data_IF_849679142455
#
_entry.id   IF_849679142455
#
_cell.length_a   1.000
_cell.length_b   1.000
_cell.length_c   1.000
_cell.angle_alpha   90.00
_cell.angle_beta   90.00
_cell.angle_gamma   90.00
#
_symmetry.space_group_name_H-M   'P 1'
#
loop_
_entity.id
_entity.type
_entity.pdbx_description
1 polymer ?
#
# COMPACT_ATOMS: atom_id res chain seq x y z
N UNK A 1 -14.48 13.40 -10.70
CA UNK A 1 -13.25 13.25 -11.36
C UNK A 1 -11.98 13.52 -10.36
N UNK A 2 -11.17 12.31 -9.99
CA UNK A 2 -9.94 12.97 -8.74
C UNK A 2 -8.37 12.93 -10.16
N UNK A 3 -7.67 13.47 -9.36
CA UNK A 3 -6.04 13.74 -9.86
C UNK A 3 -5.52 12.29 -10.26
N UNK A 4 -5.87 11.27 -9.71
CA UNK A 4 -5.11 10.29 -10.17
C UNK A 4 -6.32 9.22 -11.24
N UNK A 5 -7.34 9.52 -11.46
CA UNK A 5 -7.60 9.38 -12.71
C UNK A 5 -7.42 10.09 -13.74
N UNK A 6 -6.70 10.88 -13.84
CA UNK A 6 -5.93 11.78 -14.68
C UNK A 6 -5.00 11.29 -15.01
N UNK A 7 -4.01 10.64 -13.86
CA UNK A 7 -2.79 9.70 -13.94
C UNK A 7 -2.55 8.19 -14.41
N UNK A 8 -3.97 7.97 -13.74
CA UNK A 8 -4.41 6.26 -14.89
C UNK A 8 -4.31 6.24 -16.23
N UNK A 9 -4.62 7.70 -17.33
CA UNK A 9 -5.10 7.71 -18.40
C UNK A 9 -3.25 8.21 -19.15
N UNK A 10 -2.75 9.09 -18.38
CA UNK A 10 -1.61 9.75 -18.79
C UNK A 10 0.12 8.53 -18.51
N UNK A 11 -0.18 7.34 -17.11
CA UNK A 11 0.70 6.40 -16.90
C UNK A 11 0.18 5.40 -15.96
N UNK A 12 -0.81 4.81 -17.29
CA UNK A 12 -1.47 3.45 -16.67
C UNK A 12 -0.31 2.13 -15.93
N UNK A 13 0.80 2.05 -15.93
CA UNK A 13 1.60 1.35 -15.41
C UNK A 13 2.47 1.93 -13.95
N UNK A 14 1.69 3.14 -14.06
CA UNK A 14 2.47 3.64 -12.48
C UNK A 14 1.84 3.63 -11.63
N UNK A 15 2.13 2.96 -10.53
CA UNK A 15 1.39 2.73 -9.18
C UNK A 15 1.15 4.16 -8.31
N UNK A 16 1.63 5.04 -9.03
CA UNK A 16 1.05 6.53 -8.37
C UNK A 16 -0.34 6.42 -8.42
N UNK A 17 -1.48 6.03 -9.35
CA UNK A 17 -2.68 6.37 -9.63
C UNK A 17 -3.46 5.16 -8.80
N UNK A 18 -2.98 4.14 -8.54
CA UNK A 18 -3.78 3.30 -7.36
C UNK A 18 -3.10 3.19 -6.06
N UNK A 19 -2.18 3.62 -5.73
CA UNK A 19 -2.09 4.35 -4.03
C UNK A 19 -2.44 5.37 -4.12
N UNK A 20 -2.76 6.65 -4.76
CA UNK A 20 -3.27 7.65 -4.51
C UNK A 20 -4.41 7.79 -4.83
N UNK A 21 -5.14 6.69 -5.53
CA UNK A 21 -6.91 6.24 -5.44
C UNK A 21 -7.19 5.44 -3.52
N UNK A 22 -6.53 5.35 -3.65
CA UNK A 22 -6.54 4.27 -2.26
C UNK A 22 -6.11 5.00 -0.94
N UNK A 23 -5.28 6.53 -0.99
CA UNK A 23 -5.59 7.13 -0.26
C UNK A 23 -6.60 8.03 0.13
N UNK A 24 -7.31 8.02 -1.30
CA UNK A 24 -8.29 8.92 -0.74
C UNK A 24 -9.83 8.01 -0.90
N UNK A 25 -10.24 6.61 -0.72
CA UNK A 25 -10.75 5.58 -0.26
C UNK A 25 -10.51 5.72 1.52
N UNK A 26 -9.34 5.64 1.69
CA UNK A 26 -8.42 5.44 3.32
C UNK A 26 -9.03 6.89 4.01
N UNK A 27 -8.97 8.09 3.54
CA UNK A 27 -9.09 9.37 3.63
C UNK A 27 -10.84 9.96 4.23
N UNK A 28 -11.23 10.03 2.89
CA UNK A 28 -12.29 9.88 2.51
C UNK A 28 -13.52 9.79 3.16
N UNK A 29 -13.49 8.64 3.22
CA UNK A 29 -14.73 8.04 4.28
C UNK A 29 -14.03 6.77 5.55
N UNK A 30 -13.16 6.95 5.66
CA UNK A 30 -12.00 6.62 6.78
C UNK A 30 -11.98 4.39 6.85
N UNK A 31 -12.19 4.20 5.12
CA UNK A 31 -12.63 2.91 4.39
C UNK A 31 -11.31 2.21 4.26
N UNK A 32 -10.31 1.96 5.33
CA UNK A 32 -9.13 1.17 4.95
C UNK A 32 -9.48 0.15 4.67
N UNK A 33 -10.30 -0.32 4.80
CA UNK A 33 -10.51 -1.87 4.05
C UNK A 33 -11.18 -1.78 2.43
N UNK A 34 -11.82 -0.70 2.20
CA UNK A 34 -11.83 -0.41 0.72
C UNK A 34 -10.78 -0.23 -0.09
N UNK A 35 -9.71 0.71 1.12
CA UNK A 35 -8.77 1.04 0.08
C UNK A 35 -7.78 -0.39 -0.32
N UNK A 36 -8.00 -1.10 0.82
CA UNK A 36 -7.17 -2.34 0.53
C UNK A 36 -7.16 -3.38 -0.59
N UNK A 37 -8.98 -2.99 -0.46
CA UNK A 37 -9.58 -3.73 -1.64
C UNK A 37 -9.73 -3.99 -3.01
N UNK A 38 -9.82 -2.47 -2.83
CA UNK A 38 -9.13 -1.54 -4.30
C UNK A 38 -7.81 -1.94 -4.25
N UNK A 39 -6.96 -1.65 -3.45
CA UNK A 39 -5.36 -2.38 -4.52
C UNK A 39 -5.23 -3.37 -4.98
N UNK A 40 -5.98 -4.19 -4.50
CA UNK A 40 -5.82 -6.06 -4.40
C UNK A 40 -6.42 -6.67 -5.81
N UNK A 41 -7.91 -5.24 -6.25
CA UNK A 41 -8.66 -5.70 -7.55
C UNK A 41 -7.98 -5.18 -8.59
N UNK A 42 -6.69 -4.49 -8.65
CA UNK A 42 -5.50 -3.72 -8.86
C UNK A 42 -4.18 -4.56 -9.44
N UNK A 43 -4.52 -5.63 -8.39
CA UNK A 43 -3.14 -6.76 -8.22
C UNK A 43 -2.16 -6.84 -7.49
N UNK A 44 -2.26 -5.64 -6.64
CA UNK A 44 -1.74 -5.05 -5.85
C UNK A 44 -1.56 -6.40 -5.10
N UNK A 45 0.03 -7.03 -4.31
CA UNK A 45 -0.39 -7.95 -3.29
C UNK A 45 0.81 -8.17 -2.96
N UNK A 46 1.33 -9.00 -2.17
CA UNK A 46 2.50 -9.16 -1.34
C UNK A 46 3.54 -9.84 -2.14
N UNK A 47 3.41 -9.71 -3.65
CA UNK A 47 4.58 -10.76 -4.49
C UNK A 47 4.14 -9.77 -5.88
N UNK A 48 3.47 -8.66 -5.72
CA UNK A 48 3.56 -8.32 -6.65
C UNK A 48 4.90 -7.30 -6.63
N UNK A 49 5.44 -7.00 -8.35
CA UNK A 49 7.04 -6.08 -8.18
C UNK A 49 7.11 -4.80 -7.95
N UNK A 50 5.96 -4.26 -7.79
CA UNK A 50 5.93 -2.97 -7.06
C UNK A 50 6.24 -2.32 -6.20
N UNK A 51 6.90 -2.47 -5.46
CA UNK A 51 7.80 -2.41 -3.69
C UNK A 51 6.70 -1.28 -3.05
N UNK A 52 6.84 0.07 -3.80
CA UNK A 52 6.37 0.69 -3.30
C UNK A 52 4.45 1.00 -2.85
N UNK A 53 3.77 0.36 -3.65
CA UNK A 53 2.54 -0.54 -4.21
C UNK A 53 2.52 -1.59 -3.35
N UNK A 54 3.93 -2.27 -2.98
CA UNK A 54 3.27 -3.25 -1.50
C UNK A 54 3.40 -2.58 -0.08
N UNK A 55 4.14 -1.46 -0.29
CA UNK A 55 4.36 -0.63 1.33
C UNK A 55 3.12 -0.14 1.01
N UNK A 56 2.38 0.71 0.71
CA UNK A 56 1.15 1.20 1.05
C UNK A 56 0.00 0.34 1.00
N UNK A 57 0.25 -0.62 0.92
CA UNK A 57 -0.44 -1.56 1.36
C UNK A 57 -0.69 -2.45 2.27
N UNK A 58 0.55 -2.76 2.81
CA UNK A 58 0.99 -2.97 4.25
C UNK A 58 0.40 -1.75 5.16
N UNK A 59 0.78 -0.40 4.79
CA UNK A 59 -0.24 1.07 5.38
C UNK A 59 -1.40 0.19 5.88
N UNK A 60 -2.33 0.23 4.53
CA UNK A 60 -3.87 0.38 4.50
C UNK A 60 -4.13 -0.52 5.72
N UNK A 61 -3.59 -1.97 5.27
CA UNK A 61 -3.71 -3.05 6.02
C UNK A 61 -3.38 -2.77 7.56
N UNK A 62 -2.56 -2.35 8.59
CA UNK A 62 -2.69 -1.90 9.47
C UNK A 62 -3.61 -0.92 9.96
N UNK A 63 -4.13 0.19 8.86
CA UNK A 63 -4.96 0.93 9.03
C UNK A 63 -6.78 0.54 9.21
N UNK A 64 -6.78 -0.70 8.44
CA UNK A 64 -7.96 -1.49 8.38
C UNK A 64 -7.62 -2.57 9.69
N UNK A 65 -6.33 -2.29 10.81
CA UNK A 65 -6.53 -3.41 11.71
C UNK A 65 -6.52 -4.75 11.49
N UNK A 66 -5.45 -5.29 10.27
CA UNK A 66 -5.25 -5.99 9.78
C UNK A 66 -3.56 -6.74 10.30
N UNK A 67 -3.51 -6.32 11.46
CA UNK A 67 -1.85 -6.33 11.38
C UNK A 67 -1.08 -7.62 10.89
N UNK A 68 -1.47 -8.45 10.81
CA UNK A 68 -0.71 -9.73 10.26
C UNK A 68 -0.35 -9.64 8.76
N UNK A 69 -1.43 -9.18 8.18
CA UNK A 69 -1.48 -9.38 6.52
C UNK A 69 -0.46 -8.27 6.75
N UNK A 70 -0.76 -6.91 7.22
CA UNK A 70 0.99 -6.14 7.32
C UNK A 70 2.11 -6.04 7.36
N UNK A 71 1.99 -7.13 8.39
CA UNK A 71 3.37 -7.78 8.73
C UNK A 71 4.02 -8.85 7.88
N UNK A 72 2.90 -9.58 7.18
CA UNK A 72 3.36 -10.25 6.31
C UNK A 72 3.92 -9.75 4.75
N UNK A 73 2.94 -8.65 4.47
CA UNK A 73 3.62 -7.65 3.46
C UNK A 73 4.69 -6.86 3.92
N UNK A 74 4.94 -6.30 4.45
CA UNK A 74 5.97 -5.59 5.16
C UNK A 74 7.40 -6.11 4.76
N UNK A 75 7.32 -7.19 5.81
CA UNK A 75 8.42 -8.56 5.65
C UNK A 75 9.08 -8.84 4.04
N UNK A 76 8.02 -9.03 3.21
CA UNK A 76 8.51 -9.23 1.72
C UNK A 76 8.95 -8.11 1.42
N UNK A 77 8.44 -6.81 1.53
CA UNK A 77 9.20 -5.67 0.49
C UNK A 77 10.45 -5.65 1.34
N UNK A 78 10.76 -5.47 2.78
CA UNK A 78 12.01 -5.72 3.35
C UNK A 78 12.95 -6.69 3.04
N UNK A 79 12.43 -8.00 2.50
CA UNK A 79 13.22 -9.00 2.07
C UNK A 79 13.89 -8.76 0.64
N UNK A 80 12.84 -8.23 -0.45
CA UNK A 80 13.18 -7.86 -1.51
C UNK A 80 14.30 -6.67 -2.11
N UNK A 81 14.43 -5.88 -1.10
CA UNK A 81 15.24 -4.28 -0.82
C UNK A 81 15.41 -3.69 -2.05
N UNK A 82 14.80 -3.48 -2.76
CA UNK A 82 14.97 -3.04 -4.46
C UNK A 82 14.46 -1.40 -4.44
N UNK A 83 14.04 -0.75 -3.42
CA UNK A 83 13.30 0.35 -3.02
C UNK A 83 13.42 0.96 -1.91
N UNK A 84 14.12 2.15 -2.14
CA UNK A 84 14.93 2.37 -0.40
C UNK A 84 13.89 2.49 0.13
N UNK A 85 13.04 3.69 -0.64
CA UNK A 85 11.50 4.08 0.38
C UNK A 85 10.75 3.35 0.31
N UNK A 86 10.22 2.54 -0.45
CA UNK A 86 9.28 1.32 0.17
C UNK A 86 9.86 0.67 1.01
N UNK A 87 11.24 -0.15 1.14
CA UNK A 87 11.74 -0.32 2.04
C UNK A 87 11.83 0.55 3.62
N UNK A 88 12.14 1.54 3.27
CA UNK A 88 12.06 2.37 4.96
C UNK A 88 10.72 2.37 5.32
N UNK A 89 9.44 2.57 4.56
CA UNK A 89 8.06 2.57 4.71
C UNK A 89 7.87 0.96 5.81
N UNK A 90 7.97 0.27 4.90
CA UNK A 90 7.96 -1.29 5.27
C UNK A 90 8.39 -1.82 6.90
N UNK A 91 10.03 -1.23 7.06
CA UNK A 91 10.66 -1.24 8.24
C UNK A 91 9.80 -0.04 9.43
N UNK A 92 9.34 0.72 8.96
CA UNK A 92 8.86 1.80 9.87
C UNK A 92 7.22 0.74 10.54
N UNK A 93 6.56 0.28 9.63
CA UNK A 93 5.42 -0.46 9.87
C UNK A 93 5.67 -1.44 10.72
N UNK A 94 7.20 -1.77 10.50
CA UNK A 94 7.18 -3.35 11.60
C UNK A 94 7.63 -2.79 13.07
N UNK A 95 8.30 -1.70 13.01
CA UNK A 95 8.89 -1.63 14.13
C UNK A 95 8.29 -0.26 15.39
N UNK A 96 6.94 0.55 14.66
CA UNK A 96 6.63 1.26 15.08
C UNK A 96 4.54 0.63 15.46
N UNK A 97 3.96 0.38 13.79
CA UNK A 97 2.70 0.25 13.80
C UNK A 97 2.27 -0.85 14.08
N UNK A 98 2.83 -1.96 13.79
CA UNK A 98 2.66 -3.70 13.85
C UNK A 98 2.66 -4.11 15.20
N UNK A 99 4.20 -3.68 15.57
CA UNK A 99 4.83 -4.31 16.65
C UNK A 99 4.84 -3.27 18.05
N UNK A 100 4.63 -2.40 17.76
CA UNK A 100 4.05 -1.29 18.80
C UNK A 100 2.86 -1.28 19.68
N UNK A 101 1.75 -2.04 18.78
CA UNK A 101 0.60 -2.08 19.33
C UNK A 101 0.55 -3.32 20.46
#
# INVERSE_FOLDING_TARGET
MNVFEAVRVAEPESAAWIIGTAMVYANADDNSEEACGFMMRQGVSAASGDLLARAFLGLFLVMANRASDAERVAKAVVADGGDTDATRLAQSLLDHEIHGR
#
